data_IF_498571691234
#
_entry.id   IF_498571691234
#
_cell.length_a   1.000
_cell.length_b   1.000
_cell.length_c   1.000
_cell.angle_alpha   90.00
_cell.angle_beta   90.00
_cell.angle_gamma   90.00
#
_symmetry.space_group_name_H-M   'P 1'
#
loop_
_entity.id
_entity.type
_entity.pdbx_description
1 polymer ?
#
# COMPACT_ATOMS: atom_id res chain seq x y z
N UNK A 1 -58.71 -61.88 26.72
CA UNK A 1 -60.02 -61.71 26.89
C UNK A 1 -60.15 -60.14 26.33
N UNK A 2 -60.49 -59.90 25.29
CA UNK A 2 -61.65 -59.42 24.60
C UNK A 2 -61.92 -58.09 24.59
N UNK A 3 -61.52 -57.34 23.34
CA UNK A 3 -62.34 -56.42 22.40
C UNK A 3 -62.33 -55.02 23.09
N UNK A 4 -62.94 -54.15 22.09
CA UNK A 4 -63.14 -53.88 20.73
C UNK A 4 -63.40 -52.56 20.22
N UNK A 5 -62.79 -52.44 18.65
CA UNK A 5 -63.27 -51.49 18.25
C UNK A 5 -63.84 -50.19 18.43
N UNK A 6 -63.19 -48.83 18.28
CA UNK A 6 -64.15 -48.20 17.27
C UNK A 6 -62.98 -47.22 16.95
N UNK A 7 -63.35 -47.02 14.96
CA UNK A 7 -62.60 -45.76 14.18
C UNK A 7 -63.75 -44.82 14.11
N UNK A 8 -63.61 -43.51 14.17
CA UNK A 8 -64.58 -42.78 13.24
C UNK A 8 -63.56 -42.20 11.90
N UNK A 9 -63.98 -42.05 11.01
CA UNK A 9 -63.58 -41.20 9.92
C UNK A 9 -63.09 -39.97 9.71
N UNK A 10 -61.95 -39.45 8.96
CA UNK A 10 -61.26 -38.28 9.01
C UNK A 10 -61.77 -37.66 7.96
N UNK A 11 -62.81 -36.55 8.19
CA UNK A 11 -62.94 -35.76 6.69
C UNK A 11 -61.75 -34.80 6.77
N UNK A 12 -61.34 -34.82 5.60
CA UNK A 12 -60.32 -33.64 4.76
C UNK A 12 -60.93 -32.61 4.39
N UNK A 13 -60.55 -31.24 5.24
CA UNK A 13 -60.64 -30.53 5.05
C UNK A 13 -59.20 -29.24 4.68
N UNK A 14 -59.42 -29.41 3.26
CA UNK A 14 -57.90 -28.33 2.40
C UNK A 14 -58.52 -27.06 3.15
N UNK A 15 -57.68 -26.42 3.86
CA UNK A 15 -57.58 -25.09 4.31
C UNK A 15 -56.59 -24.51 3.00
N UNK A 16 -57.55 -23.43 1.95
CA UNK A 16 -56.21 -22.82 1.23
C UNK A 16 -56.15 -21.29 1.94
N UNK A 17 -55.11 -21.26 2.36
CA UNK A 17 -54.63 -19.82 2.76
C UNK A 17 -53.74 -19.13 1.28
N UNK A 18 -54.93 -18.14 1.41
CA UNK A 18 -54.72 -16.81 0.17
C UNK A 18 -54.03 -15.79 0.69
N UNK A 19 -52.10 -16.13 1.25
CA UNK A 19 -51.64 -15.24 1.40
C UNK A 19 -51.86 -14.10 0.30
N UNK A 20 -52.45 -13.03 0.46
CA UNK A 20 -52.32 -11.59 -0.89
C UNK A 20 -51.02 -11.53 -0.36
N UNK A 21 -49.73 -10.85 -0.96
CA UNK A 21 -48.44 -10.04 -0.72
C UNK A 21 -49.15 -9.07 -1.28
N UNK A 22 -49.61 -7.79 -0.46
CA UNK A 22 -49.74 -6.61 -0.85
C UNK A 22 -48.59 -5.66 -1.08
N UNK A 23 -48.33 -5.77 -2.23
CA UNK A 23 -46.91 -5.10 -2.52
C UNK A 23 -47.34 -3.59 -3.11
N UNK A 24 -46.63 -2.98 -2.10
CA UNK A 24 -47.25 -1.23 -1.81
C UNK A 24 -46.36 -0.62 -3.35
N UNK A 25 -46.55 -0.13 -3.72
CA UNK A 25 -45.79 0.68 -4.93
C UNK A 25 -45.05 1.77 -4.61
N UNK A 26 -43.61 1.56 -4.50
CA UNK A 26 -42.47 2.73 -4.22
C UNK A 26 -42.79 3.87 -4.64
N UNK A 27 -42.95 4.65 -4.24
CA UNK A 27 -43.22 6.33 -4.05
C UNK A 27 -42.60 6.86 -5.35
N UNK A 28 -42.52 7.60 -6.38
CA UNK A 28 -41.59 8.26 -7.08
C UNK A 28 -40.65 9.05 -6.61
N UNK A 29 -40.71 9.50 -5.47
CA UNK A 29 -39.74 10.02 -4.31
C UNK A 29 -38.61 9.35 -4.02
N UNK A 30 -39.30 8.15 -3.50
CA UNK A 30 -38.09 7.09 -2.65
C UNK A 30 -37.15 6.69 -3.94
N UNK A 31 -37.48 6.28 -5.44
CA UNK A 31 -36.67 6.25 -6.70
C UNK A 31 -35.88 7.31 -6.58
N UNK A 32 -35.77 8.29 -6.84
CA UNK A 32 -35.80 9.84 -6.89
C UNK A 32 -34.55 9.71 -5.98
N UNK A 33 -34.98 9.91 -4.80
CA UNK A 33 -33.21 9.46 -3.38
C UNK A 33 -32.94 8.48 -3.76
N UNK A 34 -33.07 7.60 -3.76
CA UNK A 34 -32.18 6.58 -4.31
C UNK A 34 -31.09 6.75 -5.27
N UNK A 35 -31.28 7.59 -6.49
CA UNK A 35 -30.76 7.72 -7.46
C UNK A 35 -29.75 8.74 -7.29
N UNK A 36 -30.48 9.70 -6.35
CA UNK A 36 -29.56 11.16 -6.01
C UNK A 36 -28.30 10.28 -5.02
N UNK A 37 -28.59 9.15 -3.97
CA UNK A 37 -27.25 9.14 -3.43
C UNK A 37 -26.71 8.18 -4.06
N UNK A 38 -26.88 7.58 -4.67
CA UNK A 38 -25.90 6.58 -5.90
C UNK A 38 -24.46 7.88 -6.54
N UNK A 39 -25.68 8.95 -7.40
CA UNK A 39 -24.66 9.88 -8.19
C UNK A 39 -23.47 10.49 -7.44
N UNK A 40 -23.87 11.23 -5.66
CA UNK A 40 -23.04 11.79 -4.72
C UNK A 40 -21.95 10.31 -4.53
N UNK A 41 -21.87 8.99 -5.03
CA UNK A 41 -20.69 8.38 -4.42
C UNK A 41 -19.72 8.32 -5.51
N UNK A 42 -20.62 8.44 -6.79
CA UNK A 42 -19.77 8.71 -8.19
C UNK A 42 -18.47 9.79 -8.55
N UNK A 43 -19.10 11.06 -7.60
CA UNK A 43 -18.65 12.56 -7.92
C UNK A 43 -17.18 12.18 -7.01
N UNK A 44 -17.26 12.16 -5.86
CA UNK A 44 -15.97 11.83 -5.51
C UNK A 44 -14.61 10.78 -5.54
N UNK A 45 -15.31 9.68 -6.18
CA UNK A 45 -14.21 8.76 -6.89
C UNK A 45 -13.40 9.20 -8.16
N UNK A 46 -14.70 10.34 -8.81
CA UNK A 46 -14.01 10.81 -10.17
C UNK A 46 -12.88 12.32 -9.83
N UNK A 47 -12.95 13.03 -8.72
CA UNK A 47 -11.92 13.89 -8.35
C UNK A 47 -10.68 13.10 -8.11
N UNK A 48 -10.59 12.07 -7.78
CA UNK A 48 -9.02 11.40 -7.17
C UNK A 48 -8.50 11.35 -8.59
N UNK A 49 -9.28 11.02 -9.51
CA UNK A 49 -8.49 10.08 -10.44
C UNK A 49 -8.09 11.12 -11.80
N UNK A 50 -8.91 12.19 -11.83
CA UNK A 50 -8.41 13.76 -12.62
C UNK A 50 -7.00 14.36 -11.84
N UNK A 51 -7.10 14.35 -10.40
CA UNK A 51 -5.86 14.65 -9.61
C UNK A 51 -4.96 14.10 -9.79
N UNK A 52 -4.63 12.85 -9.88
CA UNK A 52 -3.55 11.60 -10.29
C UNK A 52 -3.46 12.06 -11.70
N UNK A 53 -4.24 12.47 -12.66
CA UNK A 53 -4.47 12.53 -14.22
C UNK A 53 -3.13 13.40 -14.24
N UNK A 54 -3.40 15.19 -13.25
CA UNK A 54 -3.17 16.16 -13.43
C UNK A 54 -2.00 15.77 -13.15
N UNK A 55 -1.28 15.53 -12.19
CA UNK A 55 0.07 15.41 -11.72
C UNK A 55 0.97 14.49 -12.21
N UNK A 56 0.40 13.49 -13.53
CA UNK A 56 0.42 12.52 -14.23
C UNK A 56 1.14 13.29 -15.12
N UNK A 57 0.69 13.95 -15.93
CA UNK A 57 0.96 14.78 -16.96
C UNK A 57 1.83 15.77 -16.68
N UNK A 58 1.93 16.66 -15.17
CA UNK A 58 2.89 17.57 -14.82
C UNK A 58 4.43 17.23 -14.80
N UNK A 59 4.48 15.28 -14.18
CA UNK A 59 4.94 14.96 -14.11
C UNK A 59 5.75 14.59 -15.46
N UNK A 60 4.94 14.14 -16.75
CA UNK A 60 5.78 13.40 -17.86
C UNK A 60 6.36 15.25 -19.04
N UNK A 61 5.68 16.44 -18.30
CA UNK A 61 6.55 17.19 -18.67
C UNK A 61 7.87 17.66 -18.25
N UNK A 62 7.48 17.50 -17.36
CA UNK A 62 9.23 17.75 -16.00
C UNK A 62 10.31 17.07 -15.81
N UNK A 63 9.84 15.45 -16.34
CA UNK A 63 10.56 13.88 -15.90
C UNK A 63 11.98 14.01 -16.77
N UNK A 64 13.14 14.48 -15.91
CA UNK A 64 14.67 14.31 -16.55
C UNK A 64 15.55 13.26 -16.70
N UNK A 65 15.17 12.31 -15.80
CA UNK A 65 15.55 11.17 -15.56
C UNK A 65 14.89 10.00 -15.30
N UNK A 66 14.99 8.72 -16.16
CA UNK A 66 14.10 7.42 -16.32
C UNK A 66 13.09 7.85 -17.40
N UNK A 67 12.20 6.53 -17.09
CA UNK A 67 11.11 6.60 -18.14
C UNK A 67 9.56 6.09 -17.33
N UNK A 68 8.69 6.55 -18.26
CA UNK A 68 7.32 6.70 -17.39
C UNK A 68 6.71 4.87 -17.89
N UNK A 69 6.33 4.15 -17.28
CA UNK A 69 5.59 3.11 -17.55
C UNK A 69 4.03 3.17 -17.11
N UNK A 70 2.97 2.95 -17.73
CA UNK A 70 1.65 2.94 -17.67
C UNK A 70 1.52 1.89 -17.28
N UNK A 71 0.62 2.02 -15.79
CA UNK A 71 0.40 0.38 -15.14
C UNK A 71 -1.58 0.72 -14.86
N UNK A 72 -1.73 -1.19 -14.92
CA UNK A 72 -3.17 -1.05 -14.44
C UNK A 72 -3.34 -1.67 -13.54
N UNK A 73 -4.24 -1.26 -12.32
CA UNK A 73 -4.94 -1.86 -11.25
C UNK A 73 -5.95 -1.87 -10.76
N UNK A 74 -6.71 -2.79 -10.87
CA UNK A 74 -8.62 -2.48 -10.29
C UNK A 74 -9.02 -1.93 -11.58
N UNK A 75 -9.00 -1.89 -12.94
CA UNK A 75 -9.35 -0.91 -14.08
C UNK A 75 -8.84 0.55 -13.90
N UNK A 76 -8.20 0.84 -13.45
CA UNK A 76 -7.52 2.10 -13.16
C UNK A 76 -6.10 2.36 -13.62
N UNK A 77 -5.54 3.03 -14.73
CA UNK A 77 -4.63 3.30 -15.04
C UNK A 77 -3.66 4.23 -14.05
N UNK A 78 -1.90 3.91 -13.72
CA UNK A 78 -1.13 4.99 -12.77
C UNK A 78 -0.10 5.11 -13.51
N UNK A 79 1.03 5.73 -13.04
CA UNK A 79 2.16 5.98 -13.52
C UNK A 79 3.44 5.25 -12.50
N UNK A 80 4.38 4.65 -13.17
CA UNK A 80 5.61 4.46 -12.10
C UNK A 80 6.58 4.62 -13.02
N UNK A 81 7.67 5.56 -12.46
CA UNK A 81 8.66 6.30 -13.16
C UNK A 81 9.70 5.00 -13.00
N UNK A 82 10.09 4.48 -13.64
CA UNK A 82 11.09 3.70 -13.92
C UNK A 82 12.71 4.27 -14.13
N UNK A 83 13.78 3.97 -13.38
CA UNK A 83 15.26 4.40 -13.56
C UNK A 83 15.73 2.99 -13.82
N UNK A 84 16.49 2.74 -15.00
CA UNK A 84 17.27 1.86 -15.16
C UNK A 84 18.45 2.35 -15.69
N UNK A 85 19.64 2.91 -15.46
CA UNK A 85 20.95 2.86 -15.87
C UNK A 85 21.82 2.02 -16.21
N UNK A 86 21.16 0.85 -16.70
CA UNK A 86 22.44 -0.03 -17.04
C UNK A 86 23.66 -0.45 -16.62
N UNK A 87 23.78 -1.08 -15.12
CA UNK A 87 24.79 -1.83 -14.93
C UNK A 87 24.45 -3.45 -16.07
N UNK A 88 25.66 -3.87 -16.23
CA UNK A 88 25.43 -4.78 -17.37
C UNK A 88 24.48 -6.33 -16.44
N UNK A 89 24.93 -6.19 -15.45
CA UNK A 89 24.12 -6.80 -14.14
C UNK A 89 23.62 -5.66 -12.99
N UNK A 90 21.93 -5.81 -13.14
CA UNK A 90 21.62 -5.09 -11.91
C UNK A 90 21.89 -6.02 -11.04
N UNK A 91 22.03 -4.95 -9.58
CA UNK A 91 22.42 -5.84 -8.21
C UNK A 91 20.63 -6.17 -7.81
N UNK A 92 19.80 -5.47 -8.21
CA UNK A 92 18.04 -5.88 -7.92
C UNK A 92 17.09 -5.12 -8.45
N UNK A 93 15.95 -4.88 -8.22
CA UNK A 93 14.90 -4.18 -8.68
C UNK A 93 14.35 -3.76 -7.29
N UNK A 94 14.07 -2.27 -6.92
CA UNK A 94 13.79 -1.57 -5.59
C UNK A 94 12.17 -0.66 -6.19
N UNK A 95 11.06 -1.32 -5.57
CA UNK A 95 10.03 -0.45 -5.93
C UNK A 95 9.67 0.62 -4.48
N UNK A 96 9.33 1.84 -5.19
CA UNK A 96 9.56 2.93 -4.19
C UNK A 96 8.40 3.53 -3.73
N UNK A 97 7.47 3.67 -2.80
CA UNK A 97 6.37 3.86 -2.17
C UNK A 97 6.66 5.22 -1.61
N UNK A 98 5.70 6.52 -1.92
CA UNK A 98 5.64 7.59 -1.57
C UNK A 98 4.85 8.19 -0.23
N UNK A 99 4.90 9.01 0.38
CA UNK A 99 4.30 9.63 1.41
C UNK A 99 2.63 9.48 1.18
N UNK A 100 2.10 9.75 1.97
CA UNK A 100 0.53 10.54 2.13
C UNK A 100 0.52 11.82 1.01
N UNK A 101 -0.08 12.01 -0.03
CA UNK A 101 -0.18 13.61 -1.00
C UNK A 101 0.92 14.05 -1.71
N UNK A 102 1.73 13.08 -1.89
CA UNK A 102 3.13 12.75 -2.67
C UNK A 102 2.86 12.21 -4.09
N UNK A 103 4.02 12.47 -5.24
CA UNK A 103 3.70 11.64 -6.11
C UNK A 103 5.07 10.70 -6.13
N UNK A 104 5.64 10.08 -7.65
CA UNK A 104 6.76 8.88 -7.71
C UNK A 104 7.99 10.02 -8.04
N UNK A 105 7.74 11.35 -8.13
CA UNK A 105 8.85 12.12 -8.48
C UNK A 105 8.76 13.39 -7.76
N UNK A 106 8.35 13.50 -5.99
CA UNK A 106 8.31 13.90 -5.44
C UNK A 106 9.80 14.40 -4.71
N UNK A 107 10.38 15.84 -4.87
CA UNK A 107 11.71 16.27 -4.91
C UNK A 107 12.66 15.73 -3.45
N UNK A 108 11.75 15.53 -2.34
CA UNK A 108 12.30 14.71 -1.21
C UNK A 108 12.07 13.33 -1.26
N UNK A 109 12.81 12.40 -0.52
CA UNK A 109 13.06 11.29 -0.53
C UNK A 109 12.80 10.56 -1.71
N UNK A 110 11.86 10.55 -2.54
CA UNK A 110 11.43 9.44 -3.77
C UNK A 110 12.67 10.35 -4.99
N UNK A 111 12.66 11.63 -5.38
CA UNK A 111 13.29 11.19 -6.76
C UNK A 111 14.74 10.95 -6.20
N UNK A 112 15.58 11.43 -5.26
CA UNK A 112 16.56 11.12 -4.66
C UNK A 112 16.90 9.27 -4.10
N UNK A 113 16.06 9.01 -3.81
CA UNK A 113 15.98 7.08 -3.82
C UNK A 113 15.92 6.53 -5.20
N UNK A 114 15.06 6.95 -5.99
CA UNK A 114 15.09 6.45 -7.53
C UNK A 114 16.08 6.80 -8.31
N UNK A 115 16.82 8.45 -8.16
CA UNK A 115 17.96 8.34 -9.06
C UNK A 115 19.13 7.61 -8.43
N UNK A 116 19.53 8.12 -6.94
CA UNK A 116 20.78 7.63 -6.57
C UNK A 116 20.91 6.26 -6.84
N UNK A 117 19.84 5.43 -6.25
CA UNK A 117 20.05 3.81 -6.14
C UNK A 117 20.31 2.96 -7.55
N UNK A 118 19.51 3.98 -8.80
CA UNK A 118 20.17 3.22 -10.20
C UNK A 118 21.56 3.91 -10.30
N UNK A 119 21.89 5.15 -10.06
CA UNK A 119 23.40 4.94 -10.23
C UNK A 119 24.23 4.31 -9.52
N UNK A 120 23.62 3.71 -7.96
CA UNK A 120 24.17 2.41 -7.51
C UNK A 120 24.14 1.12 -7.85
N UNK A 121 23.53 0.96 -9.04
CA UNK A 121 23.14 -0.56 -9.79
C UNK A 121 21.93 -1.01 -9.24
N UNK A 122 20.98 -0.40 -8.44
CA UNK A 122 19.71 -0.55 -8.97
C UNK A 122 18.83 -0.47 -10.35
N UNK A 123 17.34 -1.29 -10.06
CA UNK A 123 16.56 -0.68 -11.44
C UNK A 123 15.51 -0.24 -10.31
N UNK A 124 15.00 0.67 -10.50
CA UNK A 124 14.32 1.79 -9.57
C UNK A 124 12.63 1.79 -10.30
N UNK A 125 11.92 1.42 -9.59
CA UNK A 125 10.55 1.45 -9.48
C UNK A 125 9.96 2.76 -8.73
N UNK A 126 9.61 4.20 -9.36
CA UNK A 126 8.73 5.14 -8.11
C UNK A 126 7.56 4.80 -8.69
N UNK A 127 6.04 4.63 -7.86
CA UNK A 127 4.83 4.20 -8.12
C UNK A 127 3.98 5.04 -7.20
N UNK A 128 3.18 5.79 -8.54
CA UNK A 128 1.88 6.19 -8.08
C UNK A 128 0.76 5.61 -6.91
N UNK A 129 0.80 5.85 -6.26
CA UNK A 129 -0.26 5.40 -5.00
C UNK A 129 -1.05 6.67 -4.74
N UNK A 130 -2.70 5.90 -4.67
CA UNK A 130 -3.87 6.71 -4.27
C UNK A 130 -3.60 8.03 -3.79
N UNK A 131 -3.78 9.25 -4.99
CA UNK A 131 -3.88 10.66 -4.21
C UNK A 131 -5.41 10.91 -4.04
N UNK A 132 -5.53 11.51 -2.89
CA UNK A 132 -7.05 12.03 -2.20
C UNK A 132 -7.07 13.90 -3.00
N UNK A 133 -8.20 14.62 -2.51
CA UNK A 133 -8.46 15.32 -3.04
C UNK A 133 -7.29 16.65 -1.85
N UNK A 134 -6.75 17.45 -2.29
CA UNK A 134 -6.52 18.27 -0.97
C UNK A 134 -6.87 18.56 0.71
N UNK A 135 -7.69 18.60 0.55
CA UNK A 135 -8.75 18.63 1.80
C UNK A 135 -8.55 17.08 2.27
N UNK A 136 -8.52 15.86 1.82
CA UNK A 136 -8.62 14.38 2.19
C UNK A 136 -7.54 14.84 3.75
N UNK A 137 -8.62 14.15 4.68
CA UNK A 137 -7.82 13.47 6.04
C UNK A 137 -6.76 12.38 6.02
N UNK A 138 -6.26 12.23 6.78
CA UNK A 138 -5.49 11.08 7.03
C UNK A 138 -6.27 9.54 7.17
N UNK A 139 -7.69 10.23 7.97
CA UNK A 139 -8.79 8.83 7.96
C UNK A 139 -9.27 8.49 6.63
N UNK A 140 -9.02 9.09 5.70
CA UNK A 140 -9.71 9.10 4.14
C UNK A 140 -8.54 8.37 3.50
N UNK A 141 -7.24 8.77 3.62
CA UNK A 141 -6.28 7.69 3.22
C UNK A 141 -5.93 6.50 3.90
N UNK A 142 -5.85 6.69 5.30
CA UNK A 142 -6.03 4.95 5.44
C UNK A 142 -7.03 3.65 4.95
N UNK A 143 -8.18 4.69 4.17
CA UNK A 143 -8.91 3.56 3.60
C UNK A 143 -8.13 3.28 1.95
N UNK A 144 -7.45 3.74 1.87
CA UNK A 144 -6.68 3.68 0.42
C UNK A 144 -5.50 2.62 0.77
N UNK A 145 -5.34 2.29 1.91
CA UNK A 145 -4.51 1.18 2.48
C UNK A 145 -4.39 -0.45 1.58
N UNK A 146 -5.65 -0.48 1.68
CA UNK A 146 -6.12 -1.66 0.86
C UNK A 146 -6.12 -1.72 -0.84
N UNK A 147 -6.90 -1.03 -1.30
CA UNK A 147 -6.78 -0.30 -2.48
C UNK A 147 -5.03 -0.25 -3.35
N UNK A 148 -4.54 0.19 -1.95
CA UNK A 148 -2.74 0.67 -3.12
C UNK A 148 -2.15 -0.76 -2.91
N UNK A 149 -2.62 -1.93 -2.49
CA UNK A 149 -2.18 -3.32 -2.65
C UNK A 149 -2.50 -3.85 -3.69
N UNK A 150 -3.17 -3.23 -4.70
CA UNK A 150 -3.13 -3.92 -6.25
C UNK A 150 -2.50 -3.57 -7.07
N UNK A 151 -1.99 -1.79 -6.78
CA UNK A 151 -0.74 -1.12 -7.30
C UNK A 151 0.29 -1.43 -7.31
N UNK A 152 0.81 -1.83 -5.73
CA UNK A 152 1.92 -2.71 -5.07
C UNK A 152 2.25 -3.95 -6.04
N UNK A 153 1.37 -4.70 -6.21
CA UNK A 153 1.21 -5.85 -6.66
C UNK A 153 1.62 -5.75 -8.56
N UNK A 154 0.74 -4.87 -8.85
CA UNK A 154 0.95 -4.61 -10.85
C UNK A 154 2.40 -4.33 -10.84
N UNK A 155 2.90 -3.17 -10.41
CA UNK A 155 4.16 -2.89 -9.94
C UNK A 155 5.33 -3.99 -10.21
N UNK A 156 5.17 -5.14 -8.77
CA UNK A 156 5.97 -6.14 -8.96
C UNK A 156 6.09 -7.32 -10.14
N UNK A 157 4.93 -7.10 -10.37
CA UNK A 157 4.55 -8.41 -11.68
C UNK A 157 5.19 -7.35 -13.13
N UNK A 158 5.20 -6.07 -12.89
CA UNK A 158 5.74 -5.47 -14.23
C UNK A 158 7.65 -5.61 -13.91
N UNK A 159 7.97 -5.16 -12.81
CA UNK A 159 9.22 -5.38 -12.89
C UNK A 159 9.56 -6.69 -12.98
N UNK A 160 9.00 -7.91 -12.41
CA UNK A 160 9.59 -9.19 -12.28
C UNK A 160 9.97 -9.36 -13.68
N UNK A 161 8.83 -9.35 -15.04
CA UNK A 161 8.46 -9.18 -15.95
C UNK A 161 9.77 -8.82 -17.22
N UNK A 162 10.07 -7.40 -16.73
CA UNK A 162 10.97 -6.85 -17.52
C UNK A 162 12.20 -7.12 -17.15
N UNK A 163 12.24 -6.87 -15.63
CA UNK A 163 13.71 -6.88 -15.46
C UNK A 163 14.34 -8.19 -14.73
N UNK A 164 14.04 -9.46 -15.14
CA UNK A 164 14.40 -10.88 -14.79
C UNK A 164 15.26 -11.05 -13.89
N UNK A 165 14.93 -10.78 -12.55
CA UNK A 165 15.27 -11.86 -11.42
C UNK A 165 15.76 -10.92 -10.68
N UNK A 166 15.39 -10.80 -9.44
CA UNK A 166 16.46 -10.53 -8.61
C UNK A 166 16.71 -9.98 -7.61
N UNK A 167 17.34 -9.43 -6.64
CA UNK A 167 16.55 -9.71 -5.34
C UNK A 167 15.57 -8.42 -5.29
N UNK A 168 14.42 -8.39 -5.16
CA UNK A 168 13.08 -7.44 -4.94
C UNK A 168 13.18 -6.56 -3.89
N UNK A 169 13.24 -5.40 -3.95
CA UNK A 169 13.34 -4.71 -2.33
C UNK A 169 12.71 -4.29 -2.29
N UNK A 170 10.99 -3.63 -1.47
CA UNK A 170 10.04 -2.66 -1.26
C UNK A 170 10.79 -1.69 -0.43
N UNK A 171 10.57 -0.64 -0.62
CA UNK A 171 11.26 1.01 -0.05
C UNK A 171 10.24 1.65 -0.21
N UNK A 172 9.35 2.07 1.16
CA UNK A 172 8.26 3.14 1.64
C UNK A 172 8.70 4.36 2.57
N UNK A 173 8.29 5.42 2.05
CA UNK A 173 7.90 6.42 3.18
C UNK A 173 6.38 6.54 3.84
N UNK A 174 6.96 6.88 5.07
CA UNK A 174 6.06 7.18 5.71
C UNK A 174 4.38 6.47 5.64
N UNK A 175 3.07 7.10 4.96
CA UNK A 175 1.96 6.66 4.44
C UNK A 175 2.14 5.44 3.88
N UNK A 176 3.06 5.41 2.59
CA UNK A 176 3.88 4.34 1.90
C UNK A 176 4.32 3.06 2.57
N UNK A 177 5.08 3.28 3.81
CA UNK A 177 5.42 2.45 4.82
C UNK A 177 4.28 1.42 5.31
N UNK A 178 3.07 2.06 6.01
CA UNK A 178 2.19 1.28 6.20
C UNK A 178 1.12 0.32 5.37
N UNK A 179 1.57 1.05 4.04
CA UNK A 179 0.94 0.46 3.18
C UNK A 179 2.06 -0.89 2.56
N UNK A 180 2.64 -0.23 2.44
CA UNK A 180 4.37 -1.55 2.17
C UNK A 180 3.82 -2.61 3.04
N UNK A 181 4.16 -2.26 4.91
CA UNK A 181 3.42 -3.52 5.66
C UNK A 181 2.50 -4.01 5.46
N UNK A 182 1.07 -3.58 5.03
CA UNK A 182 0.19 -4.05 5.53
C UNK A 182 0.13 -5.00 3.96
N UNK A 183 0.93 -4.70 3.07
CA UNK A 183 1.06 -5.53 1.79
C UNK A 183 2.09 -6.87 2.39
N UNK A 184 3.04 -6.15 2.72
CA UNK A 184 4.19 -7.72 2.98
C UNK A 184 3.00 -8.82 4.14
N UNK A 185 2.10 -7.98 4.77
CA UNK A 185 1.98 -9.27 5.83
C UNK A 185 0.75 -10.13 5.65
N UNK A 186 0.01 -9.59 4.16
CA UNK A 186 -1.15 -10.45 3.65
C UNK A 186 -0.53 -11.46 2.42
N UNK A 187 0.91 -11.58 2.55
CA UNK A 187 1.29 -12.35 1.16
C UNK A 187 1.49 -13.91 1.66
N UNK A 188 1.09 -14.92 1.18
CA UNK A 188 1.05 -16.26 1.54
C UNK A 188 2.43 -16.57 0.55
N UNK A 189 3.05 -15.74 0.23
CA UNK A 189 4.63 -16.28 -0.97
C UNK A 189 5.41 -15.30 -0.48
N UNK A 190 6.80 -15.07 -0.64
CA UNK A 190 7.76 -13.77 -0.39
C UNK A 190 7.41 -12.70 -2.08
N UNK A 191 6.82 -11.86 -1.66
CA UNK A 191 6.42 -10.56 -2.92
C UNK A 191 7.54 -10.20 -2.51
N UNK A 192 8.67 -9.72 -1.73
CA UNK A 192 9.93 -9.76 -2.20
C UNK A 192 10.89 -9.92 -0.96
N UNK A 193 12.09 -9.62 -1.31
CA UNK A 193 13.29 -9.96 -0.82
C UNK A 193 13.76 -9.26 0.74
N UNK A 194 13.70 -8.33 0.44
CA UNK A 194 14.05 -7.04 1.73
C UNK A 194 12.76 -6.01 1.77
N UNK A 195 12.43 -5.25 2.91
CA UNK A 195 11.44 -4.16 2.96
C UNK A 195 12.69 -2.86 3.86
N UNK A 196 12.15 -1.84 3.51
CA UNK A 196 12.30 -0.75 3.40
C UNK A 196 11.90 0.02 4.07
N UNK A 197 11.71 0.69 5.70
CA UNK A 197 10.63 1.58 5.65
C UNK A 197 11.17 3.06 6.53
N UNK A 198 11.23 3.79 5.60
CA UNK A 198 11.34 5.23 6.35
C UNK A 198 10.37 6.01 6.71
N UNK A 199 10.74 6.34 7.84
CA UNK A 199 9.61 6.91 8.67
C UNK A 199 8.59 6.62 9.04
N UNK A 200 8.25 5.39 9.85
CA UNK A 200 7.04 4.23 9.17
C UNK A 200 6.43 4.97 10.94
N UNK A 201 5.31 5.70 10.18
CA UNK A 201 4.46 6.39 11.55
C UNK A 201 3.69 4.94 12.09
N UNK A 202 3.23 5.44 13.68
CA UNK A 202 2.08 4.79 13.91
C UNK A 202 0.67 5.40 14.10
N UNK A 203 -0.39 5.30 13.89
CA UNK A 203 -1.58 5.64 13.58
C UNK A 203 -2.59 5.63 14.41
N UNK A 204 -3.00 5.61 15.50
CA UNK A 204 -4.26 5.17 16.22
C UNK A 204 -5.04 5.17 14.84
N UNK A 205 -5.82 3.83 14.86
CA UNK A 205 -6.88 3.62 14.05
C UNK A 205 -6.87 2.06 14.30
N UNK A 206 -8.48 2.06 14.07
CA UNK A 206 -9.38 0.72 14.63
C UNK A 206 -9.20 0.01 12.78
N UNK A 207 -8.79 0.62 12.32
CA UNK A 207 -8.69 -0.57 10.96
C UNK A 207 -7.13 -1.53 10.77
N UNK A 208 -7.75 -2.61 10.89
CA UNK A 208 -6.73 -3.57 10.84
C UNK A 208 -5.68 -3.52 9.67
N UNK A 209 -5.92 -3.12 8.72
CA UNK A 209 -4.37 -2.35 7.60
C UNK A 209 -3.86 -1.38 7.89
N UNK A 210 -4.23 -0.71 9.12
CA UNK A 210 -3.55 0.62 9.54
C UNK A 210 -2.89 -0.02 10.78
N UNK A 211 -2.61 -0.91 11.21
CA UNK A 211 -2.04 -1.91 12.57
C UNK A 211 -0.69 -2.10 12.36
N UNK A 212 0.48 -1.48 11.98
CA UNK A 212 1.78 -0.99 11.25
C UNK A 212 2.61 -2.35 12.01
N UNK A 213 1.93 -2.11 13.75
CA UNK A 213 2.84 -2.91 14.59
C UNK A 213 2.49 -4.24 14.63
N UNK A 214 1.42 -4.79 14.56
CA UNK A 214 0.90 -6.00 14.62
C UNK A 214 0.91 -6.82 13.39
N UNK A 215 0.87 -6.10 12.18
CA UNK A 215 1.29 -6.24 10.85
C UNK A 215 2.93 -6.75 10.76
N UNK A 216 3.63 -6.03 11.09
CA UNK A 216 5.34 -5.95 11.24
C UNK A 216 5.52 -7.36 11.59
N UNK A 217 5.04 -7.50 12.71
CA UNK A 217 4.87 -9.01 13.45
C UNK A 217 4.99 -10.51 12.51
N UNK A 218 4.37 -10.18 11.41
CA UNK A 218 4.02 -11.23 10.20
C UNK A 218 5.13 -11.33 9.24
N UNK A 219 5.91 -10.34 8.89
CA UNK A 219 7.08 -10.26 8.10
C UNK A 219 8.10 -10.60 8.74
N UNK A 220 8.62 -11.88 7.76
CA UNK A 220 9.80 -12.75 8.02
C UNK A 220 11.33 -12.56 7.28
N UNK A 221 11.23 -11.10 6.23
CA UNK A 221 12.44 -11.12 5.54
C UNK A 221 13.05 -9.93 6.27
N UNK A 222 13.98 -9.96 5.40
CA UNK A 222 15.39 -8.70 6.10
C UNK A 222 14.37 -7.17 5.76
N UNK A 223 13.95 -7.00 7.35
CA UNK A 223 13.77 -5.45 7.37
C UNK A 223 14.34 -4.60 7.80
N UNK A 224 14.59 -3.35 7.17
CA UNK A 224 15.11 -2.23 8.05
C UNK A 224 14.24 -1.10 7.78
N UNK A 225 14.09 -0.29 9.25
CA UNK A 225 13.67 0.39 9.81
C UNK A 225 14.37 2.17 10.04
N UNK A 226 14.20 2.84 9.26
CA UNK A 226 15.01 4.20 9.34
C UNK A 226 14.72 5.38 9.34
N UNK A 227 14.92 6.06 10.15
CA UNK A 227 14.11 6.99 10.57
C UNK A 227 14.64 8.35 11.76
N UNK A 228 13.97 9.57 11.44
CA UNK A 228 15.25 10.79 11.47
C UNK A 228 15.06 11.16 13.05
N UNK A 229 15.81 11.58 14.36
CA UNK A 229 16.27 12.13 15.23
C UNK A 229 15.17 13.15 15.82
N UNK A 230 14.71 14.25 14.22
CA UNK A 230 13.87 15.00 14.50
C UNK A 230 12.27 14.63 14.07
N UNK A 231 12.35 13.43 13.44
CA UNK A 231 10.98 12.35 13.12
C UNK A 231 9.87 13.19 13.67
N UNK A 232 8.32 12.61 12.91
CA UNK A 232 7.19 13.10 13.75
C UNK A 232 7.49 12.35 14.93
N UNK A 233 6.91 13.04 15.86
CA UNK A 233 6.25 12.31 17.58
C UNK A 233 5.87 10.91 17.32
N UNK A 234 4.82 10.50 16.60
CA UNK A 234 4.47 9.10 16.42
C UNK A 234 4.92 8.03 15.57
N UNK A 235 6.35 8.99 14.66
CA UNK A 235 7.38 8.00 14.90
C UNK A 235 8.10 7.38 15.52
N UNK A 236 9.01 8.27 16.07
CA UNK A 236 9.78 8.35 17.36
C UNK A 236 9.79 7.52 18.59
N UNK A 237 8.16 8.04 19.48
CA UNK A 237 7.81 7.28 20.39
C UNK A 237 7.62 5.88 20.14
N UNK A 238 7.20 5.70 19.08
CA UNK A 238 6.66 4.05 18.81
C UNK A 238 8.58 3.48 18.15
N UNK A 239 9.49 4.13 17.80
CA UNK A 239 10.71 3.68 17.35
C UNK A 239 10.79 2.38 18.42
N UNK A 240 11.61 2.46 19.80
CA UNK A 240 11.57 1.25 20.92
C UNK A 240 11.10 -0.14 20.24
N UNK A 241 9.76 0.22 20.11
CA UNK A 241 8.70 -1.12 20.22
C UNK A 241 8.89 -1.48 18.71
N UNK A 242 9.15 -0.90 17.64
CA UNK A 242 9.51 -1.42 16.15
C UNK A 242 10.34 -2.25 16.83
N UNK A 243 11.83 -1.86 17.19
CA UNK A 243 13.09 -2.42 17.36
C UNK A 243 12.97 -3.71 18.10
N UNK A 244 12.16 -3.66 19.13
CA UNK A 244 11.93 -4.92 19.93
C UNK A 244 11.21 -5.78 18.63
N UNK A 245 10.09 -5.47 17.96
CA UNK A 245 9.66 -6.31 17.17
C UNK A 245 10.13 -6.76 16.38
N UNK A 246 11.18 -5.68 15.75
CA UNK A 246 12.23 -6.31 14.64
C UNK A 246 13.33 -7.66 15.04
N UNK A 247 13.60 -7.35 16.60
CA UNK A 247 14.72 -8.60 16.89
C UNK A 247 14.02 -9.67 17.08
N UNK A 248 12.44 -9.72 16.70
CA UNK A 248 12.14 -11.12 17.02
C UNK A 248 11.63 -12.21 15.39
N UNK A 249 12.10 -11.12 14.84
CA UNK A 249 12.01 -11.71 13.27
C UNK A 249 13.42 -11.93 12.61
N UNK A 250 13.78 -11.82 11.44
CA UNK A 250 15.41 -11.43 10.88
C UNK A 250 16.06 -11.32 11.64
N UNK A 251 17.19 -12.40 11.38
CA UNK A 251 18.40 -11.81 11.78
C UNK A 251 19.09 -10.63 11.16
N UNK A 252 19.17 -10.42 10.37
CA UNK A 252 19.25 -9.42 9.05
C UNK A 252 18.65 -8.09 9.27
N UNK A 253 17.55 -7.86 10.19
CA UNK A 253 16.56 -6.71 10.84
C UNK A 253 17.49 -5.88 11.45
N UNK A 254 17.57 -4.39 10.59
CA UNK A 254 17.91 -3.43 11.62
C UNK A 254 16.91 -2.11 11.79
N UNK A 255 17.13 -1.42 12.78
CA UNK A 255 16.76 0.16 13.18
C UNK A 255 17.92 0.92 12.97
N UNK A 256 17.84 2.24 12.49
CA UNK A 256 18.27 3.34 11.94
C UNK A 256 17.90 4.38 12.25
N UNK A 257 18.26 5.50 13.41
CA UNK A 257 17.66 6.51 13.44
C UNK A 257 19.21 7.36 12.87
N UNK A 258 18.60 8.15 11.96
CA UNK A 258 19.90 9.51 11.12
C UNK A 258 19.57 10.74 11.99
N UNK A 259 20.74 11.15 12.74
CA UNK A 259 20.84 12.10 14.11
C UNK A 259 20.50 13.54 12.77
N UNK A 260 19.42 14.45 14.00
CA UNK A 260 19.40 15.84 13.18
C UNK A 260 18.15 15.51 11.80
N UNK A 261 18.24 14.46 11.05
CA UNK A 261 17.42 14.29 10.27
C UNK A 261 15.84 14.22 10.52
N UNK A 262 14.96 15.86 9.74
CA UNK A 262 13.62 15.37 9.84
C UNK A 262 12.52 14.35 9.33
N UNK A 263 11.06 14.46 9.05
CA UNK A 263 10.47 13.01 8.68
C UNK A 263 10.99 13.45 6.88
N UNK A 264 11.28 14.20 6.37
CA UNK A 264 11.95 14.62 5.14
C UNK A 264 12.84 14.38 4.66
N UNK A 265 14.01 14.19 5.82
CA UNK A 265 15.15 13.46 5.57
C UNK A 265 15.81 14.96 4.70
N UNK A 266 15.53 16.06 4.97
CA UNK A 266 15.79 17.45 4.45
C UNK A 266 17.33 18.21 4.78
N UNK A 267 17.84 18.12 3.16
CA UNK A 267 19.38 17.98 3.57
C UNK A 267 20.15 16.75 4.00
N UNK A 268 19.69 15.44 4.27
CA UNK A 268 20.13 14.96 4.94
C UNK A 268 20.07 13.14 3.64
N UNK A 269 19.40 13.71 2.26
CA UNK A 269 19.26 12.63 1.39
C UNK A 269 20.22 11.70 1.21
N UNK A 270 21.64 12.11 1.18
CA UNK A 270 22.50 11.61 0.67
C UNK A 270 23.07 10.31 1.79
N UNK A 271 22.86 10.74 3.30
CA UNK A 271 23.00 10.05 4.24
C UNK A 271 21.88 8.87 4.19
N UNK A 272 20.68 9.11 4.42
CA UNK A 272 19.32 7.63 4.23
C UNK A 272 19.75 7.02 2.79
N UNK A 273 20.09 7.35 1.53
CA UNK A 273 20.14 6.61 0.73
C UNK A 273 21.68 5.47 0.53
N UNK A 274 22.62 6.26 1.47
CA UNK A 274 24.05 5.32 1.79
C UNK A 274 23.90 4.73 2.67
N UNK A 275 22.50 4.86 3.70
CA UNK A 275 22.62 3.65 4.91
C UNK A 275 21.77 2.83 4.21
N UNK A 276 20.40 2.98 3.37
CA UNK A 276 19.61 1.77 2.62
C UNK A 276 20.58 0.98 1.64
N UNK A 277 21.29 1.70 0.92
CA UNK A 277 22.53 1.09 -0.08
C UNK A 277 23.22 -0.10 0.98
N UNK A 278 24.11 0.52 2.26
CA UNK A 278 24.48 0.10 2.24
C UNK A 278 24.00 -1.25 3.29
N UNK A 279 23.15 -1.48 3.54
CA UNK A 279 22.26 -2.19 4.28
C UNK A 279 21.37 -3.42 3.26
N UNK A 280 21.24 -2.90 2.32
CA UNK A 280 20.94 -3.99 0.67
C UNK A 280 22.37 -4.64 0.38
N UNK A 281 23.39 -3.78 0.23
CA UNK A 281 24.22 -4.80 0.12
C UNK A 281 25.33 -5.80 1.04
N UNK A 282 24.95 -5.15 2.26
CA UNK A 282 25.04 -6.13 2.99
C UNK A 282 24.22 -7.62 3.47
N UNK A 283 22.80 -7.28 3.01
CA UNK A 283 21.94 -8.52 2.93
C UNK A 283 22.06 -9.61 2.14
N UNK A 284 22.51 -8.88 0.57
CA UNK A 284 22.58 -9.47 -0.89
C UNK A 284 23.52 -9.95 -0.80
N UNK A 285 24.93 -9.75 -0.36
CA UNK A 285 26.17 -9.71 -0.69
C UNK A 285 27.28 -10.40 0.33
N UNK A 286 26.66 -10.70 1.37
CA UNK A 286 27.20 -11.16 2.90
C UNK A 286 28.90 -11.14 2.79
N UNK A 287 29.77 -11.67 1.42
CA UNK A 287 30.95 -11.98 1.43
C UNK A 287 31.97 -10.70 1.35
N UNK A 288 31.93 -9.27 1.37
CA UNK A 288 32.34 -8.85 0.79
C UNK A 288 32.82 -7.76 1.99
#
# INVERSE_FOLDING_TARGET
>A
MVLDFFRPLMHHGYFHYKTSIIVKPISLTHLITLIFCTLFNLVASAADIEREKHLAEQIKDSLIVGEIANLQANGEEFIALINNQEPAKPRGSVIILHRMGAHPNSPQIIHPLRSQLASLGWVTAAIQLPILAADATIDDYLKQIKPSAARIQASLDYMRHQFKNRPCVLVAHSLGAIMAVNFMAQQQKLACDALVLIGLPTIASELPEAQALELLKKISIPTLDIYGSQDLNNVKEMAPTRQLTLLKGSPLNRQVEIAGADHTFNGLNDTLIRSVHSWLVHIFNPTQ
#
